data_IF_245586810811
#
_entry.id   IF_245586810811
#
_cell.length_a   1.000
_cell.length_b   1.000
_cell.length_c   1.000
_cell.angle_alpha   90.00
_cell.angle_beta   90.00
_cell.angle_gamma   90.00
#
_symmetry.space_group_name_H-M   'P 1'
#
loop_
_entity.id
_entity.type
_entity.pdbx_description
1 polymer ?
#
# COMPACT_ATOMS: atom_id res chain seq x y z
N UNK A 1 -11.88 -7.51 10.12
CA UNK A 1 -12.13 -6.68 10.90
C UNK A 1 -11.18 -5.37 10.41
N UNK A 2 -10.14 -5.87 9.07
CA UNK A 2 -9.78 -4.65 8.98
C UNK A 2 -9.73 -3.93 7.54
N UNK A 3 -10.95 -4.41 7.06
CA UNK A 3 -11.41 -4.34 5.46
C UNK A 3 -12.63 -3.42 5.87
N UNK A 4 -12.94 -2.84 6.52
CA UNK A 4 -14.20 -1.70 6.82
C UNK A 4 -13.51 -0.38 6.38
N UNK A 5 -12.92 -0.09 5.99
CA UNK A 5 -12.32 1.53 5.54
C UNK A 5 -12.68 1.50 4.60
N UNK A 6 -13.78 2.75 3.81
CA UNK A 6 -14.33 2.76 2.75
C UNK A 6 -14.73 4.31 2.66
N UNK A 7 -13.24 5.16 3.11
CA UNK A 7 -13.71 6.49 3.08
C UNK A 7 -14.53 7.17 3.66
N UNK A 8 -14.60 8.67 3.29
CA UNK A 8 -15.52 9.55 4.31
C UNK A 8 -16.93 9.92 3.02
N UNK A 9 -18.13 10.08 3.59
CA UNK A 9 -19.53 10.32 3.48
C UNK A 9 -19.33 11.99 3.21
N UNK A 10 -20.43 12.74 2.67
CA UNK A 10 -19.74 14.54 2.76
C UNK A 10 -20.07 14.77 4.34
N UNK A 11 -20.69 13.94 5.18
CA UNK A 11 -21.26 14.24 6.96
C UNK A 11 -20.11 13.31 7.53
N UNK A 12 -19.21 13.86 8.26
CA UNK A 12 -17.89 12.78 8.56
C UNK A 12 -18.18 12.17 10.95
N UNK A 13 -18.44 11.18 10.89
CA UNK A 13 -19.08 10.87 11.85
C UNK A 13 -17.55 10.38 12.43
N UNK A 14 -17.41 9.64 14.05
CA UNK A 14 -15.82 9.34 14.88
C UNK A 14 -16.20 8.14 14.18
N UNK A 15 -17.31 7.12 14.14
CA UNK A 15 -17.46 6.32 13.57
C UNK A 15 -16.60 6.35 12.09
N UNK A 16 -16.76 6.87 11.57
CA UNK A 16 -15.96 6.90 10.11
C UNK A 16 -14.39 7.53 10.08
N UNK A 17 -14.22 8.08 11.35
CA UNK A 17 -12.73 8.26 11.56
C UNK A 17 -12.08 6.72 12.24
N UNK A 18 -12.74 6.44 12.52
CA UNK A 18 -12.03 5.05 13.45
C UNK A 18 -12.02 3.90 12.85
N UNK A 19 -13.11 3.94 11.57
CA UNK A 19 -13.34 2.93 11.00
C UNK A 19 -12.10 2.76 9.50
N UNK A 20 -11.69 4.48 9.14
CA UNK A 20 -10.37 4.70 8.20
C UNK A 20 -9.04 4.51 8.76
N UNK A 21 -9.03 4.42 10.33
CA UNK A 21 -7.83 4.48 10.96
C UNK A 21 -8.03 4.07 12.45
N UNK A 22 -7.70 2.47 12.20
CA UNK A 22 -8.56 1.95 13.68
C UNK A 22 -7.07 1.64 14.65
N UNK A 23 -5.84 1.71 14.15
CA UNK A 23 -5.10 1.86 15.19
C UNK A 23 -4.77 3.01 15.56
N UNK A 24 -4.22 2.93 16.90
CA UNK A 24 -3.50 3.90 17.50
C UNK A 24 -1.97 4.17 17.32
N UNK A 25 -1.74 4.26 16.21
CA UNK A 25 -0.76 4.39 15.84
C UNK A 25 -0.06 5.51 15.38
N UNK A 26 1.46 6.44 15.62
CA UNK A 26 2.08 7.84 16.01
C UNK A 26 2.66 7.78 14.74
N UNK A 27 3.37 8.88 14.20
CA UNK A 27 3.67 9.61 13.35
C UNK A 27 5.43 9.54 13.25
N UNK A 28 6.34 9.49 12.61
CA UNK A 28 7.89 9.76 12.75
C UNK A 28 8.31 10.61 11.04
N UNK A 29 8.66 11.53 11.10
CA UNK A 29 9.63 11.99 10.10
C UNK A 29 10.99 11.38 10.05
N UNK A 30 11.35 10.78 8.84
CA UNK A 30 12.77 9.91 8.84
C UNK A 30 13.17 10.61 7.55
N UNK A 31 14.74 10.71 7.69
CA UNK A 31 15.69 11.10 6.40
C UNK A 31 16.11 10.18 5.94
N UNK A 32 15.83 9.88 4.57
CA UNK A 32 16.19 8.11 3.85
C UNK A 32 16.90 9.04 2.15
N UNK A 33 17.67 8.21 2.58
CA UNK A 33 18.21 8.92 0.40
C UNK A 33 17.36 7.75 -0.21
N UNK A 34 16.82 8.29 -1.77
CA UNK A 34 16.31 7.91 -2.76
C UNK A 34 15.85 6.54 -3.22
N UNK A 35 17.59 5.69 -2.88
CA UNK A 35 17.64 4.48 -3.10
C UNK A 35 16.61 3.72 -2.03
N UNK A 36 16.57 4.48 -0.63
CA UNK A 36 16.27 3.95 0.11
C UNK A 36 14.48 4.00 -0.45
N UNK A 37 13.63 5.09 -0.36
CA UNK A 37 12.97 5.33 -0.54
C UNK A 37 12.52 4.10 -2.05
N UNK A 38 12.86 4.31 -2.97
CA UNK A 38 13.00 3.06 -3.98
C UNK A 38 12.68 1.85 -3.20
N UNK A 39 13.38 1.58 -2.14
CA UNK A 39 13.19 0.32 -1.89
C UNK A 39 12.00 -0.35 -0.87
N UNK A 40 11.85 1.04 -0.55
CA UNK A 40 10.23 1.34 0.43
C UNK A 40 8.74 1.08 -0.65
N UNK A 41 8.96 1.80 -1.38
CA UNK A 41 8.17 2.14 -3.10
C UNK A 41 8.17 0.20 -3.79
N UNK A 42 9.69 -0.20 -3.58
CA UNK A 42 9.42 -1.58 -4.02
C UNK A 42 9.04 -2.54 -3.51
N UNK A 43 8.71 -2.79 -2.07
CA UNK A 43 8.42 -3.19 -1.45
C UNK A 43 6.59 -3.15 -1.35
N UNK A 44 6.10 -2.21 -1.35
CA UNK A 44 4.70 -1.75 -1.80
C UNK A 44 4.39 -2.15 -2.97
N UNK A 45 5.28 -2.40 -3.82
CA UNK A 45 4.79 -3.09 -5.38
C UNK A 45 5.04 -4.61 -4.99
N UNK A 46 4.98 -4.97 -3.91
CA UNK A 46 4.96 -6.81 -3.74
C UNK A 46 3.59 -6.73 -4.10
N UNK A 47 2.97 -6.10 -3.40
CA UNK A 47 1.71 -6.15 -3.30
C UNK A 47 1.35 -7.07 -4.38
N UNK A 48 0.89 -6.14 -5.51
CA UNK A 48 0.50 -6.74 -6.63
C UNK A 48 1.11 -8.02 -7.56
N UNK A 49 -0.17 -8.38 -8.37
CA UNK A 49 0.96 -9.40 -9.04
C UNK A 49 0.04 -9.33 -10.91
N UNK A 50 0.03 -10.02 -11.57
CA UNK A 50 -0.48 -10.82 -12.77
C UNK A 50 -0.96 -12.21 -12.38
N UNK A 51 -2.26 -11.75 -12.88
CA UNK A 51 -3.34 -13.10 -12.73
C UNK A 51 -3.86 -12.79 -14.61
N UNK A 52 -4.61 -13.82 -14.86
CA UNK A 52 -5.21 -13.83 -16.32
C UNK A 52 -5.19 -12.23 -16.98
N UNK A 53 -3.56 -12.11 -17.18
CA UNK A 53 -3.21 -10.75 -17.67
C UNK A 53 -3.78 -9.27 -17.28
N UNK A 54 -4.22 -9.47 -16.18
CA UNK A 54 -4.38 -8.15 -15.42
C UNK A 54 -3.66 -8.54 -14.21
N UNK A 55 -3.69 -7.38 -13.60
CA UNK A 55 -3.70 -6.70 -12.17
C UNK A 55 -4.35 -7.43 -11.16
N UNK A 56 -3.66 -8.17 -10.05
CA UNK A 56 -4.11 -8.60 -9.33
C UNK A 56 -3.14 -8.38 -7.59
N UNK A 57 -3.79 -8.92 -6.75
CA UNK A 57 -3.53 -8.65 -5.84
C UNK A 57 -2.51 -10.36 -5.34
N UNK A 58 -1.53 -10.29 -4.91
CA UNK A 58 -0.57 -11.00 -4.71
C UNK A 58 -0.80 -12.31 -3.42
N UNK A 59 -0.87 -13.75 -3.67
CA UNK A 59 -1.55 -14.20 -2.98
C UNK A 59 -0.62 -14.07 -1.52
N UNK A 60 0.71 -14.20 -1.54
CA UNK A 60 1.73 -12.99 -0.60
C UNK A 60 1.19 -12.78 0.32
N UNK A 61 0.38 -11.97 0.02
CA UNK A 61 -0.64 -10.78 0.63
C UNK A 61 -2.16 -10.68 1.37
N UNK A 62 -2.24 -11.98 1.17
CA UNK A 62 -3.42 -12.97 1.05
C UNK A 62 -3.91 -14.06 1.97
N UNK A 63 -2.86 -14.88 1.61
CA UNK A 63 -3.05 -16.09 2.03
C UNK A 63 -1.47 -16.43 3.53
N UNK A 64 -1.60 -17.12 4.35
CA UNK A 64 -2.47 -17.68 5.27
C UNK A 64 -4.03 -16.45 5.66
N UNK A 65 -3.48 -15.39 5.51
CA UNK A 65 -3.89 -14.30 6.36
C UNK A 65 -3.76 -12.82 5.48
N UNK A 66 -4.77 -12.16 5.06
CA UNK A 66 -5.11 -10.85 4.44
C UNK A 66 -4.33 -9.92 5.10
N UNK A 67 -3.08 -8.99 4.63
CA UNK A 67 -2.34 -8.38 4.92
C UNK A 67 -2.10 -6.38 4.26
N UNK A 68 -3.57 -6.22 3.88
CA UNK A 68 -3.37 -5.15 2.84
C UNK A 68 -2.91 -3.79 3.73
N UNK A 69 -2.73 -3.93 5.13
CA UNK A 69 -2.10 -3.22 6.02
C UNK A 69 -0.53 -2.69 5.44
N UNK A 70 -0.13 -3.72 4.75
CA UNK A 70 1.37 -4.04 4.52
C UNK A 70 1.92 -3.04 3.21
N UNK A 71 0.72 -2.80 2.84
CA UNK A 71 0.28 -1.89 0.83
C UNK A 71 0.33 -0.25 1.63
N UNK A 72 1.39 0.27 1.22
CA UNK A 72 1.76 1.64 1.58
C UNK A 72 1.60 2.32 0.09
N UNK A 73 1.01 3.63 0.11
CA UNK A 73 0.68 4.43 -1.02
C UNK A 73 1.12 5.87 -0.63
N UNK A 74 2.14 6.23 -1.32
CA UNK A 74 3.13 7.62 -1.24
C UNK A 74 2.60 8.36 -1.99
N UNK A 75 3.02 10.26 -0.87
CA UNK A 75 2.17 10.97 -1.47
C UNK A 75 3.40 11.97 -1.16
N UNK A 76 3.52 12.94 -2.32
CA UNK A 76 5.01 14.08 -2.91
C UNK A 76 5.40 13.05 -3.34
N UNK A 77 6.22 12.20 -4.54
CA UNK A 77 6.68 11.24 -5.14
C UNK A 77 5.35 11.33 -6.27
N UNK A 78 5.74 10.94 -7.46
CA UNK A 78 5.35 10.27 -8.39
C UNK A 78 6.21 8.89 -9.18
N UNK A 79 5.73 7.90 -9.36
CA UNK A 79 6.36 6.50 -10.03
C UNK A 79 5.45 5.92 -10.68
N UNK A 80 6.14 4.69 -11.04
CA UNK A 80 5.50 4.02 -12.42
C UNK A 80 5.74 2.45 -11.56
N UNK A 81 4.75 1.34 -11.27
CA UNK A 81 4.89 0.28 -10.57
C UNK A 81 4.60 -0.80 -12.20
N UNK A 82 5.76 -1.11 -12.69
CA UNK A 82 5.04 -2.14 -13.35
C UNK A 82 5.32 -3.74 -13.38
N UNK A 83 4.11 -4.28 -12.99
CA UNK A 83 3.59 -5.84 -11.57
C UNK A 83 4.48 -6.46 -12.74
N UNK A 84 4.25 -6.67 -14.17
CA UNK A 84 4.96 -8.11 -14.45
C UNK A 84 6.50 -8.11 -14.64
N UNK A 85 7.12 -6.78 -13.86
CA UNK A 85 8.66 -7.03 -14.00
C UNK A 85 9.23 -7.98 -12.43
N UNK A 86 9.70 -8.25 -12.10
CA UNK A 86 10.77 -9.05 -11.19
C UNK A 86 10.39 -8.24 -9.78
N UNK A 87 10.05 -8.70 -8.47
CA UNK A 87 9.92 -8.10 -7.31
C UNK A 87 11.23 -7.57 -6.98
N UNK A 88 11.19 -6.10 -6.83
CA UNK A 88 12.65 -5.17 -6.01
C UNK A 88 12.92 -4.60 -7.37
N UNK A 89 12.09 -4.81 -8.82
CA UNK A 89 12.46 -4.17 -9.69
C UNK A 89 11.34 -3.49 -10.74
N UNK A 90 10.19 -3.62 -9.77
CA UNK A 90 8.98 -2.64 -10.52
C UNK A 90 8.73 -1.62 -10.36
N UNK A 91 9.48 -0.54 -9.84
CA UNK A 91 9.29 1.25 -9.81
C UNK A 91 10.36 1.65 -10.79
N UNK A 92 9.48 2.41 -11.27
CA UNK A 92 10.23 3.00 -12.21
C UNK A 92 9.91 5.06 -12.29
N UNK A 93 10.45 5.55 -12.83
CA UNK A 93 10.09 7.20 -12.98
C UNK A 93 10.56 7.72 -11.54
#
# INVERSE_FOLDING_TARGET
LFDSASGFKQVVTMRDVINNYPFPNTFKVLAVSGFKLKQAIERSAEYFDVKNYEVSVSADFLEPKPQHFNYDIYGGVSYTIHVGRPKGQRVSN
#
